data_IF_336690464883
#
_entry.id   IF_336690464883
#
_cell.length_a   1.000
_cell.length_b   1.000
_cell.length_c   1.000
_cell.angle_alpha   90.00
_cell.angle_beta   90.00
_cell.angle_gamma   90.00
#
_symmetry.space_group_name_H-M   'P 1'
#
loop_
_entity.id
_entity.type
_entity.pdbx_description
1 polymer ?
#
# COMPACT_ATOMS: atom_id res chain seq x y z
N UNK A 1 -7.93 -7.46 -18.11
CA UNK A 1 -8.02 -8.73 -17.59
C UNK A 1 -6.64 -9.35 -16.89
N UNK A 2 -6.25 -9.94 -17.31
CA UNK A 2 -4.79 -10.49 -16.36
C UNK A 2 -4.29 -10.00 -15.93
N UNK A 3 -3.61 -8.81 -15.87
CA UNK A 3 -2.95 -7.90 -15.37
C UNK A 3 -3.09 -6.72 -14.10
N UNK A 4 -4.45 -6.82 -13.82
CA UNK A 4 -4.93 -6.42 -12.91
C UNK A 4 -5.28 -7.58 -11.68
N UNK A 5 -5.72 -8.84 -11.83
CA UNK A 5 -5.92 -9.90 -11.31
C UNK A 5 -4.68 -10.26 -10.21
N UNK A 6 -3.79 -10.06 -10.31
CA UNK A 6 -2.58 -10.86 -9.35
C UNK A 6 -2.45 -9.45 -8.45
N UNK A 7 -2.46 -7.56 -8.45
CA UNK A 7 -2.80 -7.18 -7.47
C UNK A 7 -4.06 -7.08 -6.71
N UNK A 8 -5.02 -7.31 -7.37
CA UNK A 8 -6.64 -7.12 -6.99
C UNK A 8 -6.63 -8.24 -5.86
N UNK A 9 -6.25 -9.46 -6.05
CA UNK A 9 -6.18 -10.96 -5.29
C UNK A 9 -5.53 -10.70 -4.28
N UNK A 10 -3.85 -10.21 -4.47
CA UNK A 10 -3.10 -9.81 -3.32
C UNK A 10 -3.61 -8.16 -2.34
N UNK A 11 -4.12 -7.74 -2.89
CA UNK A 11 -5.25 -6.23 -2.03
C UNK A 11 -5.83 -6.84 -1.20
N UNK A 12 -7.04 -7.88 -1.75
CA UNK A 12 -7.85 -8.98 -0.91
C UNK A 12 -7.74 -9.75 -0.19
N UNK A 13 -6.85 -10.36 -0.51
CA UNK A 13 -6.19 -11.37 0.43
C UNK A 13 -5.16 -10.80 1.72
N UNK A 14 -4.47 -10.21 1.48
CA UNK A 14 -3.70 -9.34 2.32
C UNK A 14 -4.30 -8.30 3.63
N UNK A 15 -5.37 -7.56 2.95
CA UNK A 15 -6.26 -6.71 3.74
C UNK A 15 -6.94 -7.93 4.46
N UNK A 16 -7.56 -8.55 3.84
CA UNK A 16 -8.55 -9.73 4.69
C UNK A 16 -7.47 -10.43 5.82
N UNK A 17 -6.42 -10.84 5.72
CA UNK A 17 -5.48 -10.80 6.57
C UNK A 17 -5.45 -10.31 8.00
N UNK A 18 -4.90 -8.83 7.21
CA UNK A 18 -4.00 -7.39 8.09
C UNK A 18 -5.36 -7.46 8.83
N UNK A 19 -6.67 -7.28 8.43
CA UNK A 19 -8.41 -7.32 9.07
C UNK A 19 -7.89 -8.32 10.35
N UNK A 20 -8.04 -10.18 10.17
CA UNK A 20 -8.70 -10.82 10.81
C UNK A 20 -7.49 -10.74 11.66
N UNK A 21 -5.93 -10.44 11.34
CA UNK A 21 -4.71 -10.13 12.62
C UNK A 21 -5.22 -9.42 13.50
N UNK A 22 -5.77 -7.53 13.04
CA UNK A 22 -5.72 -6.88 14.09
C UNK A 22 -7.40 -6.99 15.00
N UNK A 23 -8.20 -7.91 14.22
CA UNK A 23 -9.26 -8.35 15.10
C UNK A 23 -9.04 -8.77 16.35
N UNK A 24 -7.89 -10.10 16.24
CA UNK A 24 -7.23 -10.91 17.24
C UNK A 24 -6.14 -10.55 17.84
N UNK A 25 -5.82 -9.30 18.01
CA UNK A 25 -4.74 -8.66 18.56
C UNK A 25 -4.90 -8.02 19.64
N UNK A 26 -4.21 -8.57 21.12
CA UNK A 26 -4.09 -7.92 22.00
C UNK A 26 -3.78 -6.88 22.30
N UNK A 27 -2.90 -6.68 21.49
CA UNK A 27 -1.90 -5.05 21.45
C UNK A 27 -2.26 -4.62 20.60
N UNK A 28 -2.09 -3.22 20.85
CA UNK A 28 -2.35 -1.85 19.68
C UNK A 28 -1.28 -1.99 18.47
N UNK A 29 -1.40 -1.66 17.33
CA UNK A 29 -0.28 -1.38 16.38
C UNK A 29 0.51 -0.83 16.69
N UNK A 30 0.68 0.51 17.63
CA UNK A 30 1.58 1.49 17.80
C UNK A 30 2.44 0.64 19.00
N UNK A 31 1.70 -0.23 19.77
CA UNK A 31 2.73 -1.21 20.72
C UNK A 31 3.81 -2.00 20.41
N UNK A 32 2.95 -2.95 19.16
CA UNK A 32 3.64 -3.74 18.88
C UNK A 32 4.80 -3.36 17.48
N UNK A 33 4.82 -2.00 17.13
CA UNK A 33 5.59 -1.12 16.01
C UNK A 33 6.72 -1.34 17.31
N UNK A 34 6.49 -0.42 18.84
CA UNK A 34 7.61 -0.53 19.56
C UNK A 34 8.32 -1.54 19.93
N UNK A 35 7.37 -2.59 20.08
CA UNK A 35 7.84 -4.11 20.32
C UNK A 35 8.69 -4.36 19.31
N UNK A 36 8.55 -4.14 18.26
CA UNK A 36 9.45 -4.60 16.86
C UNK A 36 10.66 -3.88 17.08
N UNK A 37 11.00 -2.44 17.18
CA UNK A 37 12.13 -1.74 17.47
C UNK A 37 12.72 -1.82 18.88
N UNK A 38 12.42 -2.59 19.70
CA UNK A 38 13.35 -3.33 20.33
C UNK A 38 14.18 -4.17 20.22
N UNK A 39 14.25 -4.99 19.28
CA UNK A 39 15.34 -6.03 19.35
C UNK A 39 16.05 -5.38 17.73
N UNK A 40 17.29 -5.21 17.08
CA UNK A 40 18.03 -4.62 15.94
C UNK A 40 17.37 -5.75 14.91
N UNK A 41 17.02 -7.18 15.25
CA UNK A 41 17.30 -7.81 13.96
C UNK A 41 15.63 -7.44 13.17
N UNK A 42 14.79 -7.32 14.23
CA UNK A 42 13.58 -6.73 13.70
C UNK A 42 13.08 -5.52 13.46
N UNK A 43 13.94 -4.58 14.08
CA UNK A 43 13.91 -3.29 14.04
C UNK A 43 14.66 -3.01 12.09
N UNK A 44 15.82 -3.76 12.11
CA UNK A 44 16.30 -3.84 10.53
C UNK A 44 15.27 -4.30 9.51
N UNK A 45 14.22 -4.89 9.88
CA UNK A 45 12.82 -5.09 9.10
C UNK A 45 11.95 -4.34 8.77
N UNK A 46 11.56 -3.51 10.02
CA UNK A 46 10.77 -2.67 10.28
C UNK A 46 11.45 -1.29 9.20
N UNK A 47 12.46 -1.02 9.46
CA UNK A 47 13.10 0.19 8.70
C UNK A 47 13.52 -0.10 6.94
N UNK A 48 13.74 -1.37 6.66
CA UNK A 48 13.51 -1.59 5.47
C UNK A 48 12.37 -1.71 4.80
N UNK A 49 11.05 -2.23 5.27
CA UNK A 49 10.42 -2.17 5.04
C UNK A 49 9.58 -0.67 4.67
N UNK A 50 9.62 0.40 5.56
CA UNK A 50 9.45 1.76 5.62
C UNK A 50 10.56 2.49 4.59
N UNK A 51 11.70 1.71 3.94
CA UNK A 51 12.58 2.44 3.05
C UNK A 51 11.66 1.96 1.88
N UNK A 52 11.41 0.61 1.81
CA UNK A 52 10.41 0.49 0.52
C UNK A 52 9.12 1.09 0.21
N UNK A 53 8.40 1.51 1.63
CA UNK A 53 7.07 2.16 1.49
C UNK A 53 7.74 3.48 1.09
N UNK A 54 8.71 4.10 1.49
CA UNK A 54 8.69 5.96 0.75
C UNK A 54 9.09 5.57 -0.62
N UNK A 55 10.15 4.72 -1.15
CA UNK A 55 10.46 4.32 -2.36
C UNK A 55 9.02 4.42 -2.94
N UNK A 56 8.14 3.57 -2.78
CA UNK A 56 7.05 3.28 -3.42
C UNK A 56 5.90 4.31 -3.48
N UNK A 57 6.07 5.29 -2.20
CA UNK A 57 5.69 6.81 -2.64
C UNK A 57 6.41 7.83 -3.84
N UNK A 58 7.62 7.93 -3.21
CA UNK A 58 7.88 8.44 -4.47
C UNK A 58 7.64 8.36 -5.53
N UNK A 59 8.08 6.82 -6.24
CA UNK A 59 7.07 6.25 -7.62
C UNK A 59 5.31 6.39 -7.63
N UNK A 60 4.81 6.44 -6.62
CA UNK A 60 3.60 6.42 -6.99
C UNK A 60 2.90 8.51 -7.46
N UNK A 61 3.96 9.14 -6.49
CA UNK A 61 4.50 10.70 -6.92
C UNK A 61 4.24 10.88 -8.30
N UNK A 62 5.57 10.23 -8.89
CA UNK A 62 6.46 10.07 -10.26
C UNK A 62 5.29 9.68 -11.63
N UNK A 63 4.59 8.84 -11.28
CA UNK A 63 3.57 8.19 -11.69
C UNK A 63 2.55 8.40 -11.81
N UNK A 64 1.73 9.40 -11.16
CA UNK A 64 0.68 9.79 -11.00
C UNK A 64 0.76 11.27 -11.67
N UNK A 65 2.43 12.02 -11.87
CA UNK A 65 2.26 13.47 -12.44
C UNK A 65 2.70 13.14 -13.65
N UNK A 66 2.92 12.24 -13.98
CA UNK A 66 3.13 11.05 -15.53
C UNK A 66 2.16 11.87 -16.35
N UNK A 67 0.44 11.23 -15.46
CA UNK A 67 -0.65 11.05 -15.66
C UNK A 67 -1.90 12.48 -15.71
N UNK A 68 -0.75 13.49 -15.48
CA UNK A 68 -1.26 14.57 -15.04
C UNK A 68 -2.76 14.89 -13.70
N UNK A 69 -2.07 13.64 -12.80
CA UNK A 69 -3.09 13.97 -11.58
C UNK A 69 -2.20 14.42 -10.91
N UNK A 70 -2.75 15.13 -9.77
CA UNK A 70 -2.59 15.92 -8.51
C UNK A 70 -1.95 15.35 -7.30
N UNK A 71 -1.65 16.14 -6.47
CA UNK A 71 -1.12 15.78 -5.35
C UNK A 71 -2.18 15.17 -4.37
N UNK A 72 -3.01 15.56 -4.22
CA UNK A 72 -4.48 15.14 -3.87
C UNK A 72 -5.03 14.62 -4.01
N UNK A 73 -4.99 13.43 -5.36
CA UNK A 73 -5.43 12.27 -5.22
C UNK A 73 -4.47 11.35 -4.81
N UNK A 74 -2.63 11.78 -4.62
CA UNK A 74 -2.30 10.94 -4.11
C UNK A 74 -2.39 10.52 -2.56
N UNK A 75 -3.03 11.39 -1.37
CA UNK A 75 -3.29 11.60 -0.02
C UNK A 75 -3.21 10.45 0.53
N UNK A 76 -4.63 9.89 -0.22
CA UNK A 76 -5.05 8.68 0.62
C UNK A 76 -4.48 7.36 0.34
N UNK A 77 -3.82 7.35 -0.83
CA UNK A 77 -2.61 6.13 -1.38
C UNK A 77 -1.66 6.13 0.02
N UNK A 78 -0.95 7.63 0.13
CA UNK A 78 -0.23 7.86 1.16
C UNK A 78 0.01 7.61 2.80
N UNK A 79 -1.40 8.03 2.60
CA UNK A 79 -2.26 7.66 4.24
C UNK A 79 -2.04 6.16 4.52
N UNK A 80 -2.61 5.73 3.55
CA UNK A 80 -2.93 3.76 3.65
C UNK A 80 -1.45 3.73 4.02
N UNK A 81 -0.39 3.48 2.97
CA UNK A 81 1.11 3.32 3.05
C UNK A 81 1.41 3.49 4.24
N UNK A 82 1.57 4.07 4.81
CA UNK A 82 2.23 5.11 6.17
C UNK A 82 2.10 3.98 7.23
N UNK A 83 0.51 3.52 7.34
CA UNK A 83 0.32 2.70 8.13
C UNK A 83 0.17 1.08 7.72
N UNK A 84 -0.05 1.00 6.86
CA UNK A 84 -0.43 -0.94 6.23
C UNK A 84 0.68 -1.05 5.30
N UNK A 85 1.88 0.07 4.68
CA UNK A 85 2.81 -0.14 3.91
C UNK A 85 2.33 -0.61 2.57
N UNK A 86 2.01 -2.13 2.68
CA UNK A 86 2.14 -2.64 1.15
C UNK A 86 0.86 -2.49 0.31
N UNK A 87 -0.12 -2.06 1.38
CA UNK A 87 -1.54 -1.97 1.38
C UNK A 87 -1.98 -0.54 0.07
N UNK A 88 -1.27 0.64 0.46
CA UNK A 88 -1.49 1.85 0.46
C UNK A 88 -0.83 1.29 -1.74
N UNK A 89 0.09 1.19 -1.70
CA UNK A 89 0.68 0.86 -3.43
C UNK A 89 -0.45 -0.17 -4.26
N UNK A 90 -0.23 -1.23 -3.21
CA UNK A 90 -1.01 -2.28 -4.18
C UNK A 90 -2.94 -1.50 -4.55
N UNK A 91 -3.11 -0.69 -3.59
CA UNK A 91 -4.64 0.09 -4.15
C UNK A 91 -4.23 0.80 -5.12
N UNK A 92 -3.42 1.90 -4.51
CA UNK A 92 -2.85 2.44 -6.50
C UNK A 92 -3.16 1.78 -7.45
N UNK A 93 -2.10 0.56 -7.29
CA UNK A 93 -2.27 -0.12 -9.00
C UNK A 93 -3.32 -0.66 -9.48
N UNK A 94 -4.45 -1.06 -8.45
CA UNK A 94 -5.68 -1.37 -8.71
C UNK A 94 -6.65 -0.54 -9.43
N UNK A 95 -7.19 0.38 -8.57
CA UNK A 95 -7.34 1.82 -8.62
C UNK A 95 -6.90 2.10 -10.72
N UNK A 96 -5.47 2.20 -10.56
CA UNK A 96 -5.02 2.55 -11.93
C UNK A 96 -5.48 2.10 -12.79
N UNK A 97 -5.60 0.79 -12.77
CA UNK A 97 -6.12 -0.64 -13.83
C UNK A 97 -6.76 -0.58 -14.12
N UNK A 98 -7.87 -0.23 -13.70
CA UNK A 98 -9.67 0.05 -13.45
C UNK A 98 -9.63 1.10 -14.69
N UNK A 99 -9.02 2.12 -13.76
CA UNK A 99 -8.93 3.59 -14.32
C UNK A 99 -8.79 3.51 -15.89
N UNK A 100 -7.71 2.79 -16.40
CA UNK A 100 -7.19 2.50 -17.61
C UNK A 100 -8.07 2.03 -18.48
N UNK A 101 -8.66 0.85 -18.15
CA UNK A 101 -9.37 -0.48 -18.75
C UNK A 101 -10.85 0.61 -19.16
N UNK A 102 -11.28 1.67 -18.28
CA UNK A 102 -12.16 2.56 -18.56
C UNK A 102 -12.24 3.54 -19.70
N UNK A 103 -11.14 3.68 -19.92
CA UNK A 103 -10.80 4.57 -20.94
C UNK A 103 -10.39 3.80 -22.18
N UNK A 104 -10.27 2.05 -22.16
CA UNK A 104 -10.09 1.49 -22.89
C UNK A 104 -11.61 0.99 -23.99
N UNK A 105 -12.60 0.96 -23.28
CA UNK A 105 -13.92 0.45 -23.43
C UNK A 105 -14.36 1.34 -24.10
N UNK A 106 -14.44 2.77 -23.66
CA UNK A 106 -15.23 3.79 -24.34
C UNK A 106 -14.86 4.69 -25.48
N UNK A 107 -13.47 4.11 -26.05
CA UNK A 107 -13.14 4.43 -27.23
C UNK A 107 -13.32 3.85 -28.34
#
# INVERSE_FOLDING_TARGET
MKKVTLPLVTLIAFSAYTISVMLNAEQSLIQFGIQLMSSPDTAQVVIDLYILAALSCVWMYSDAKARGKSIGYLAPYFAITAIFVSIGPLLYIVVKAFSKESVVQNA
#
